data_IF_776922187893
#
_entry.id   IF_776922187893
#
_cell.length_a   1.000
_cell.length_b   1.000
_cell.length_c   1.000
_cell.angle_alpha   90.00
_cell.angle_beta   90.00
_cell.angle_gamma   90.00
#
_symmetry.space_group_name_H-M   'P 1'
#
loop_
_entity.id
_entity.type
_entity.pdbx_description
1 polymer ?
#
# COMPACT_ATOMS: atom_id res chain seq x y z
N UNK A 1 -33.30 18.26 -17.83
CA UNK A 1 -32.11 18.91 -16.32
C UNK A 1 -30.53 18.34 -16.83
N UNK A 2 -29.74 19.61 -16.96
CA UNK A 2 -28.27 19.42 -17.30
C UNK A 2 -27.79 18.58 -16.65
N UNK A 3 -27.11 17.49 -17.54
CA UNK A 3 -26.12 16.86 -17.04
C UNK A 3 -24.84 17.78 -16.29
N UNK A 4 -24.56 17.98 -15.12
CA UNK A 4 -23.45 19.00 -14.92
C UNK A 4 -22.58 18.13 -14.59
N UNK A 5 -22.08 17.03 -15.11
CA UNK A 5 -20.69 16.74 -15.03
C UNK A 5 -19.96 17.62 -15.67
N UNK A 6 -19.18 18.37 -14.37
CA UNK A 6 -17.98 19.16 -14.58
C UNK A 6 -16.90 18.55 -15.90
N UNK A 7 -16.80 19.14 -16.80
CA UNK A 7 -16.01 19.15 -17.73
C UNK A 7 -14.85 19.52 -17.29
N UNK A 8 -13.84 18.96 -16.49
CA UNK A 8 -12.33 18.84 -16.46
C UNK A 8 -12.00 18.44 -18.00
N UNK A 9 -10.65 19.93 -17.98
CA UNK A 9 -9.87 19.56 -18.87
C UNK A 9 -9.20 18.27 -19.24
N UNK A 10 -8.87 17.48 -20.64
CA UNK A 10 -7.99 16.54 -20.41
C UNK A 10 -6.66 16.79 -20.41
N UNK A 11 -6.20 18.28 -19.73
CA UNK A 11 -5.01 18.36 -18.62
C UNK A 11 -5.59 18.16 -17.39
N UNK A 12 -6.99 18.51 -17.21
CA UNK A 12 -6.78 18.22 -15.34
C UNK A 12 -7.05 17.02 -15.23
N UNK A 13 -7.71 16.04 -15.84
CA UNK A 13 -6.99 14.26 -16.10
C UNK A 13 -6.31 13.56 -15.70
N UNK A 14 -5.55 14.31 -16.62
CA UNK A 14 -3.83 13.68 -16.78
C UNK A 14 -3.30 14.40 -15.68
N UNK A 15 -3.63 15.36 -14.61
CA UNK A 15 -2.99 15.57 -13.59
C UNK A 15 -3.26 15.10 -12.53
N UNK A 16 -4.76 14.35 -12.38
CA UNK A 16 -4.90 13.94 -11.16
C UNK A 16 -4.42 12.46 -11.50
N UNK A 17 -3.94 11.83 -12.57
CA UNK A 17 -3.27 10.24 -12.75
C UNK A 17 -1.79 10.78 -12.51
N UNK A 18 -0.99 11.79 -12.50
CA UNK A 18 0.41 11.73 -12.29
C UNK A 18 0.58 11.17 -10.92
N UNK A 19 1.51 10.97 -11.03
CA UNK A 19 3.02 10.08 -9.99
C UNK A 19 3.41 10.75 -8.87
N UNK A 20 3.72 11.98 -9.47
CA UNK A 20 4.69 13.16 -8.54
C UNK A 20 3.68 12.91 -6.79
N UNK A 21 5.14 13.32 -6.13
CA UNK A 21 4.40 12.67 -4.52
C UNK A 21 4.20 11.44 -4.03
N UNK A 22 3.68 10.55 -4.91
CA UNK A 22 3.47 8.63 -4.94
C UNK A 22 4.43 8.28 -4.66
N UNK A 23 4.20 7.12 -3.72
CA UNK A 23 5.14 6.10 -3.79
C UNK A 23 4.71 4.95 -3.70
N UNK A 24 5.19 4.00 -4.38
CA UNK A 24 4.93 2.34 -4.58
C UNK A 24 5.10 1.95 -3.08
N UNK A 25 3.91 1.44 -2.62
CA UNK A 25 4.39 0.33 -2.00
C UNK A 25 5.33 -0.91 -2.28
N UNK A 26 6.49 -1.19 -1.20
CA UNK A 26 7.74 -2.21 -1.45
C UNK A 26 7.50 -3.30 -1.55
N UNK A 27 6.03 -3.72 -1.08
CA UNK A 27 5.60 -4.96 -1.41
C UNK A 27 5.02 -5.82 -2.04
N UNK A 28 5.80 -6.67 -3.12
CA UNK A 28 5.36 -7.35 -4.25
C UNK A 28 3.90 -7.57 -4.58
N UNK A 29 3.21 -7.70 -3.55
CA UNK A 29 1.82 -8.10 -3.22
C UNK A 29 0.90 -7.58 -3.89
N UNK A 30 1.41 -6.02 -3.06
CA UNK A 30 0.40 -5.21 -3.36
C UNK A 30 0.75 -3.84 -4.24
N UNK A 31 2.23 -3.56 -4.25
CA UNK A 31 2.32 -2.55 -5.29
C UNK A 31 1.37 -0.91 -5.12
N UNK A 32 0.86 -1.14 -4.15
CA UNK A 32 -0.40 0.07 -4.27
C UNK A 32 0.36 1.82 -3.89
N UNK A 33 -0.07 2.76 -4.71
CA UNK A 33 0.04 3.62 -4.34
C UNK A 33 -0.24 4.61 -3.42
N UNK A 34 1.07 5.27 -2.66
CA UNK A 34 0.54 5.95 -0.94
C UNK A 34 0.94 7.41 -1.62
N UNK A 35 -0.21 8.10 -1.23
CA UNK A 35 0.52 9.36 -1.07
C UNK A 35 0.75 9.78 0.44
N UNK A 36 1.92 10.07 0.84
CA UNK A 36 2.30 10.86 2.31
C UNK A 36 2.02 11.97 2.07
N UNK A 37 1.82 12.42 3.43
CA UNK A 37 2.09 13.96 3.71
C UNK A 37 3.12 14.68 3.66
N UNK A 38 3.18 15.80 3.09
CA UNK A 38 4.60 16.36 2.83
C UNK A 38 5.46 16.55 3.90
N UNK A 39 6.65 16.17 3.89
CA UNK A 39 7.31 16.21 5.24
C UNK A 39 7.39 15.21 6.37
N UNK A 40 6.68 13.86 6.11
CA UNK A 40 5.98 13.00 6.97
C UNK A 40 7.47 12.00 6.96
N UNK A 41 7.82 11.49 8.36
CA UNK A 41 8.62 10.64 7.74
C UNK A 41 8.58 9.20 8.28
N UNK A 42 7.26 8.78 8.22
CA UNK A 42 6.61 7.49 8.01
C UNK A 42 5.57 7.91 7.66
N UNK A 43 5.15 6.32 6.61
CA UNK A 43 3.92 6.16 5.85
C UNK A 43 3.19 4.62 5.99
N UNK A 44 2.47 5.00 6.30
CA UNK A 44 1.83 3.23 6.21
C UNK A 44 0.29 3.35 4.94
N UNK A 45 1.13 1.36 4.60
CA UNK A 45 0.11 1.61 3.27
C UNK A 45 -1.28 0.77 3.80
N UNK A 46 -1.97 1.81 2.76
CA UNK A 46 -3.93 1.49 3.40
C UNK A 46 -3.93 -0.14 3.22
N UNK A 47 -3.65 -0.53 2.37
CA UNK A 47 -4.22 -2.15 1.87
C UNK A 47 -3.24 -3.27 2.80
N UNK A 48 -2.03 -2.87 2.54
CA UNK A 48 -1.18 -3.83 3.83
C UNK A 48 -0.82 -3.98 5.01
N UNK A 49 -1.00 -2.70 5.47
CA UNK A 49 -0.81 -2.53 6.82
C UNK A 49 0.56 -1.79 7.07
N UNK A 50 1.57 -2.17 5.98
CA UNK A 50 2.81 -1.77 6.52
C UNK A 50 3.20 -0.23 6.49
N UNK A 51 4.44 -0.33 7.49
CA UNK A 51 5.05 1.04 7.59
C UNK A 51 6.50 1.01 7.01
N UNK A 52 6.51 2.13 5.95
CA UNK A 52 7.88 2.41 5.67
C UNK A 52 8.23 3.87 6.22
N UNK A 53 9.29 3.82 5.91
CA UNK A 53 10.29 5.56 6.28
C UNK A 53 10.76 5.59 5.24
N UNK A 54 10.67 7.27 5.40
CA UNK A 54 10.09 7.99 3.84
C UNK A 54 11.42 8.62 3.87
N UNK A 55 12.28 9.23 2.82
CA UNK A 55 12.94 10.46 3.06
C UNK A 55 12.64 11.33 1.58
N UNK A 56 12.88 12.54 2.09
CA UNK A 56 12.48 13.26 1.15
C UNK A 56 13.78 14.02 0.04
N UNK A 57 13.43 14.10 -0.89
CA UNK A 57 14.84 14.94 -2.40
C UNK A 57 14.27 16.54 -1.91
N UNK A 58 12.82 16.49 -1.74
CA UNK A 58 12.42 17.74 -2.17
C UNK A 58 10.75 17.40 -1.55
N UNK A 59 9.93 18.59 -1.13
CA UNK A 59 8.72 18.49 -0.78
C UNK A 59 7.73 17.97 -1.37
N UNK A 60 8.08 17.12 -2.43
CA UNK A 60 7.23 16.97 -3.47
C UNK A 60 7.98 15.59 -4.52
N UNK A 61 8.98 15.15 -4.02
CA UNK A 61 9.22 13.92 -4.05
C UNK A 61 9.88 12.77 -3.02
N UNK A 62 8.74 11.84 -2.15
CA UNK A 62 9.25 10.67 -1.12
C UNK A 62 9.64 9.63 -1.70
N UNK A 63 10.75 9.40 -1.41
CA UNK A 63 11.37 7.82 -1.46
C UNK A 63 11.42 7.13 -0.29
N UNK A 64 10.94 5.27 -0.63
CA UNK A 64 11.50 4.51 0.85
C UNK A 64 12.32 4.34 1.26
N UNK A 65 12.97 4.80 2.53
CA UNK A 65 14.37 4.22 2.69
C UNK A 65 13.92 2.76 3.30
N UNK A 66 13.56 2.44 3.58
CA UNK A 66 12.83 0.96 4.10
C UNK A 66 11.82 0.65 4.65
N UNK A 67 11.45 -0.47 5.33
CA UNK A 67 10.14 -0.73 5.93
C UNK A 67 10.86 -0.73 7.62
N UNK A 68 9.81 -0.38 8.31
CA UNK A 68 10.02 -0.10 9.77
C UNK A 68 9.83 -1.52 10.20
N UNK A 69 10.89 -2.50 10.69
CA UNK A 69 11.06 -3.45 11.01
C UNK A 69 9.87 -4.43 12.02
N UNK A 70 10.04 -3.58 13.43
CA UNK A 70 9.34 -3.89 14.04
C UNK A 70 8.03 -4.42 14.11
N UNK A 71 7.00 -3.47 13.30
CA UNK A 71 5.69 -3.46 12.88
C UNK A 71 5.39 -4.38 11.91
N UNK A 72 6.20 -4.40 10.47
CA UNK A 72 6.18 -5.21 9.46
C UNK A 72 6.86 -6.87 9.90
N UNK A 73 7.10 -6.99 10.93
CA UNK A 73 7.46 -8.43 11.72
C UNK A 73 6.07 -9.18 12.30
N UNK A 74 5.20 -8.17 13.43
CA UNK A 74 4.47 -8.75 13.51
C UNK A 74 3.37 -9.09 12.51
N UNK A 75 3.55 -8.08 11.69
CA UNK A 75 2.01 -8.40 10.73
C UNK A 75 2.23 -9.35 9.51
N UNK A 76 3.61 -9.83 9.61
CA UNK A 76 4.43 -10.65 8.67
C UNK A 76 3.53 -11.84 9.98
N UNK A 77 4.08 -12.08 10.59
CA UNK A 77 3.83 -13.54 11.83
C UNK A 77 2.39 -13.68 11.76
N UNK A 78 1.57 -13.00 12.12
CA UNK A 78 0.23 -12.92 12.14
C UNK A 78 -0.15 -13.44 10.48
N UNK A 79 -0.01 -12.64 9.69
CA UNK A 79 -0.53 -13.63 8.49
C UNK A 79 -0.16 -15.23 8.11
N UNK A 80 1.67 -14.95 8.70
CA UNK A 80 2.01 -15.92 8.46
C UNK A 80 1.26 -17.16 9.49
N UNK A 81 1.00 -17.02 10.36
CA UNK A 81 0.31 -18.07 11.67
C UNK A 81 -1.28 -18.47 10.87
N UNK A 82 -1.79 -17.16 10.43
CA UNK A 82 -3.40 -17.40 9.72
C UNK A 82 -3.52 -18.50 8.91
N UNK A 83 -2.30 -18.36 7.68
CA UNK A 83 -2.03 -18.94 6.66
C UNK A 83 -1.67 -20.33 7.39
N UNK A 84 -0.75 -20.95 7.88
CA UNK A 84 -0.65 -21.89 8.84
C UNK A 84 -1.75 -22.99 9.04
N UNK A 85 -2.62 -22.24 9.97
CA UNK A 85 -3.80 -22.67 10.40
C UNK A 85 -5.10 -22.61 9.40
N UNK A 86 -4.96 -21.96 7.96
CA UNK A 86 -5.64 -22.24 7.43
C UNK A 86 -5.41 -23.46 6.61
N UNK A 87 -4.29 -23.51 6.20
CA UNK A 87 -3.99 -24.86 5.56
C UNK A 87 -3.76 -26.20 6.20
N UNK A 88 -3.82 -25.62 7.72
CA UNK A 88 -3.76 -27.62 8.58
C UNK A 88 -5.08 -27.74 8.36
N UNK A 89 -6.43 -26.97 8.58
CA UNK A 89 -7.53 -27.02 8.06
C UNK A 89 -8.35 -27.74 7.21
N UNK A 90 -7.68 -26.99 5.62
CA UNK A 90 -7.64 -27.79 4.52
C UNK A 90 -6.77 -29.22 4.13
N UNK A 91 -5.95 -29.69 4.99
CA UNK A 91 -5.70 -31.51 4.87
C UNK A 91 -5.95 -32.08 5.72
N UNK A 92 -7.24 -31.67 6.81
CA UNK A 92 -7.79 -32.38 7.30
C UNK A 92 -9.25 -32.70 6.45
N UNK A 93 -9.49 -31.71 5.75
CA UNK A 93 -11.06 -32.19 4.88
C UNK A 93 -10.65 -33.08 3.53
N UNK A 94 -9.47 -33.09 2.81
CA UNK A 94 -9.14 -33.89 1.65
C UNK A 94 -8.74 -35.39 2.34
N UNK A 95 -8.70 -35.69 3.29
CA UNK A 95 -8.64 -37.36 3.47
C UNK A 95 -9.74 -38.14 4.39
N UNK A 96 -10.85 -37.55 3.82
CA UNK A 96 -12.22 -38.39 3.97
C UNK A 96 -12.71 -39.10 2.98
N UNK A 97 -12.24 -40.33 2.74
CA UNK A 97 -12.43 -40.79 1.64
C UNK A 97 -12.68 -42.31 1.78
#
# INVERSE_FOLDING_TARGET
>A
MAIEKEQLSASESLRKTRTFGKVRCHNPSCMERIQPAPGANHAKCPTCGMEYRLFWVNSTLPRIRGPVWDVNRKIAQEKMARLEAAASKKNGKKGGK
#
